data_IF_678642217085
#
_entry.id   IF_678642217085
#
_cell.length_a   1.000
_cell.length_b   1.000
_cell.length_c   1.000
_cell.angle_alpha   90.00
_cell.angle_beta   90.00
_cell.angle_gamma   90.00
#
_symmetry.space_group_name_H-M   'P 1'
#
loop_
_entity.id
_entity.type
_entity.pdbx_description
1 polymer ?
#
# COMPACT_ATOMS: atom_id res chain seq x y z
N UNK A 1 5.80 -12.97 27.73
CA UNK A 1 6.25 -13.20 26.37
C UNK A 1 5.34 -13.09 25.40
N UNK A 2 5.31 -12.45 24.44
CA UNK A 2 3.95 -11.55 24.03
C UNK A 2 3.19 -13.18 22.87
N UNK A 3 3.88 -13.65 22.04
CA UNK A 3 4.29 -14.72 21.47
C UNK A 3 2.75 -15.94 21.70
N UNK A 4 2.28 -15.99 22.56
CA UNK A 4 1.18 -16.60 23.11
C UNK A 4 -0.06 -16.14 24.24
N UNK A 5 -0.40 -15.02 23.82
CA UNK A 5 -1.56 -14.61 24.64
C UNK A 5 -2.33 -15.36 24.69
N UNK A 6 -3.32 -15.67 26.14
CA UNK A 6 -3.91 -17.05 26.37
C UNK A 6 -5.69 -16.26 25.37
N UNK A 7 -6.58 -16.90 25.10
CA UNK A 7 -7.77 -16.82 25.31
C UNK A 7 -8.76 -15.61 26.58
N UNK A 8 -8.86 -14.79 26.25
CA UNK A 8 -9.75 -14.24 25.26
C UNK A 8 -8.47 -13.14 24.30
N UNK A 9 -8.95 -13.04 23.39
CA UNK A 9 -7.98 -12.65 22.09
C UNK A 9 -8.03 -11.17 22.25
N UNK A 10 -9.34 -10.77 23.12
CA UNK A 10 -9.72 -9.47 23.05
C UNK A 10 -8.77 -8.95 24.25
N UNK A 11 -7.66 -7.83 23.79
CA UNK A 11 -7.41 -7.08 24.56
C UNK A 11 -7.67 -6.03 25.56
N UNK A 12 -7.87 -5.45 26.76
CA UNK A 12 -8.60 -4.85 27.37
C UNK A 12 -8.44 -3.53 26.73
N UNK A 13 -9.70 -2.56 26.71
CA UNK A 13 -9.91 -1.58 25.58
C UNK A 13 -8.18 -0.31 26.10
N UNK A 14 -8.04 -0.46 24.99
CA UNK A 14 -6.42 0.34 24.77
C UNK A 14 -7.10 1.97 25.44
N UNK A 15 -6.47 2.62 26.22
CA UNK A 15 -6.39 3.70 26.81
C UNK A 15 -7.12 4.73 25.60
N UNK A 16 -7.58 5.63 25.49
CA UNK A 16 -7.90 6.68 24.13
C UNK A 16 -7.07 7.64 24.07
N UNK A 17 -5.76 7.84 24.81
CA UNK A 17 -4.95 8.76 24.89
C UNK A 17 -3.21 8.15 24.56
N UNK A 18 -3.67 6.73 24.51
CA UNK A 18 -2.67 6.05 23.24
C UNK A 18 -2.07 6.73 22.22
N UNK A 19 -0.54 6.86 21.86
CA UNK A 19 -0.43 7.27 21.03
C UNK A 19 -1.04 6.88 19.62
N UNK A 20 -1.08 5.67 19.31
CA UNK A 20 -1.69 5.41 18.19
C UNK A 20 -3.18 5.51 17.68
N UNK A 21 -3.79 5.36 19.10
CA UNK A 21 -5.77 5.78 18.75
C UNK A 21 -5.50 7.54 18.59
N UNK A 22 -4.76 8.23 19.27
CA UNK A 22 -4.86 9.38 18.94
C UNK A 22 -4.19 9.79 17.65
N UNK A 23 -3.22 9.27 16.61
CA UNK A 23 -3.40 9.50 15.82
C UNK A 23 -4.19 8.97 14.36
N UNK A 24 -5.31 7.91 14.98
CA UNK A 24 -6.05 7.33 14.36
C UNK A 24 -7.21 8.40 14.01
N UNK A 25 -7.73 8.30 15.51
CA UNK A 25 -8.98 9.61 15.86
C UNK A 25 -8.58 11.02 14.72
N UNK A 26 -7.56 11.43 15.22
CA UNK A 26 -7.12 12.48 13.74
C UNK A 26 -7.45 12.18 12.50
N UNK A 27 -6.64 11.07 12.07
CA UNK A 27 -6.41 10.49 10.45
C UNK A 27 -8.37 10.16 10.65
N UNK A 28 -8.96 10.14 11.33
CA UNK A 28 -10.89 9.63 11.28
C UNK A 28 -11.14 11.07 11.44
N UNK A 29 -10.72 12.07 11.80
CA UNK A 29 -11.60 13.08 11.61
C UNK A 29 -11.39 13.96 10.07
N UNK A 30 -10.83 13.95 9.11
CA UNK A 30 -10.58 13.84 7.73
C UNK A 30 -11.85 13.61 6.76
N UNK A 31 -12.54 14.28 5.74
CA UNK A 31 -12.87 13.35 5.09
C UNK A 31 -11.69 12.37 4.05
N UNK A 32 -12.48 10.94 2.88
CA UNK A 32 -12.21 10.13 2.74
C UNK A 32 -10.71 10.94 1.61
N UNK A 33 -9.98 10.07 1.39
CA UNK A 33 -8.53 10.36 0.67
C UNK A 33 -9.42 10.82 -0.20
N UNK A 34 -8.31 12.02 -1.00
CA UNK A 34 -9.37 13.44 -2.37
C UNK A 34 -7.69 13.06 -4.18
N UNK A 35 -6.80 12.41 -3.06
CA UNK A 35 -5.90 12.30 -4.46
C UNK A 35 -6.22 10.71 -5.10
N UNK A 36 -6.96 10.86 -5.86
CA UNK A 36 -8.05 8.98 -6.21
C UNK A 36 -7.81 9.06 -7.95
N UNK A 37 -7.70 7.60 -8.34
CA UNK A 37 -7.57 7.63 -9.58
C UNK A 37 -9.43 7.43 -9.90
N UNK A 38 -9.21 7.67 -11.61
CA UNK A 38 -10.60 7.79 -12.19
C UNK A 38 -11.39 6.24 -12.26
N UNK A 39 -12.61 6.04 -12.88
CA UNK A 39 -12.79 5.00 -12.59
C UNK A 39 -13.57 5.05 -14.45
N UNK A 40 -13.65 3.85 -15.15
CA UNK A 40 -14.81 3.66 -16.07
C UNK A 40 -16.31 3.87 -16.33
N UNK A 41 -16.20 2.93 -15.10
CA UNK A 41 -17.92 2.11 -14.62
C UNK A 41 -18.43 2.89 -13.31
N UNK A 42 -18.46 4.14 -12.64
CA UNK A 42 -18.60 4.83 -11.70
C UNK A 42 -20.02 3.64 -10.62
N UNK A 43 -20.88 3.68 -11.66
CA UNK A 43 -21.93 2.71 -11.33
C UNK A 43 -21.90 1.35 -11.04
N UNK A 44 -20.99 0.17 -11.70
CA UNK A 44 -20.95 -0.76 -11.49
C UNK A 44 -20.45 -1.09 -10.08
N UNK A 45 -20.86 -2.76 -9.45
CA UNK A 45 -21.05 -3.25 -8.51
C UNK A 45 -19.75 -4.02 -8.74
N UNK A 46 -18.99 -4.13 -7.76
CA UNK A 46 -17.66 -5.02 -7.24
C UNK A 46 -18.04 -6.50 -7.43
N UNK A 47 -17.55 -7.10 -8.85
CA UNK A 47 -18.07 -8.07 -8.53
C UNK A 47 -16.43 -9.17 -9.24
N UNK A 48 -15.98 -8.45 -10.45
CA UNK A 48 -14.51 -9.22 -10.71
C UNK A 48 -13.10 -8.80 -10.29
N UNK A 49 -12.34 -9.42 -9.71
CA UNK A 49 -11.12 -9.06 -9.27
C UNK A 49 -9.83 -9.08 -10.75
N UNK A 50 -9.27 -7.88 -11.06
CA UNK A 50 -8.34 -8.19 -11.94
C UNK A 50 -6.83 -7.74 -11.48
N UNK A 51 -6.07 -8.47 -12.17
CA UNK A 51 -4.44 -8.14 -11.45
C UNK A 51 -3.64 -7.88 -12.97
N UNK A 52 -2.70 -6.50 -12.20
CA UNK A 52 -1.87 -6.60 -13.35
C UNK A 52 -0.43 -6.34 -12.82
N UNK A 53 0.55 -7.05 -13.51
CA UNK A 53 1.87 -7.43 -12.71
C UNK A 53 2.97 -6.26 -13.56
N UNK A 54 3.99 -5.67 -12.79
CA UNK A 54 4.46 -4.98 -13.31
C UNK A 54 5.86 -5.11 -12.73
N UNK A 55 6.80 -5.84 -14.00
CA UNK A 55 8.32 -6.54 -13.67
C UNK A 55 9.15 -5.70 -14.09
N UNK A 56 10.49 -5.39 -13.22
CA UNK A 56 11.41 -4.52 -13.52
C UNK A 56 12.42 -5.39 -13.59
N UNK A 57 13.56 -4.63 -14.44
CA UNK A 57 14.84 -5.47 -14.97
C UNK A 57 15.45 -5.65 -13.93
N UNK A 58 16.77 -7.16 -13.94
CA UNK A 58 17.47 -7.83 -12.81
C UNK A 58 18.25 -6.46 -12.34
N UNK A 59 18.79 -6.39 -11.24
CA UNK A 59 19.21 -5.10 -10.55
C UNK A 59 18.67 -3.97 -10.09
N UNK A 60 17.18 -3.94 -10.49
CA UNK A 60 16.54 -3.01 -10.49
C UNK A 60 16.20 -2.36 -9.08
N UNK A 61 16.26 -3.86 -7.77
CA UNK A 61 15.72 -2.73 -6.71
C UNK A 61 16.74 -2.49 -5.60
N UNK A 62 18.22 -2.74 -6.30
CA UNK A 62 19.81 -2.66 -5.55
C UNK A 62 19.52 -1.15 -6.49
N UNK A 63 19.52 -0.64 -7.22
CA UNK A 63 19.78 0.38 -7.77
C UNK A 63 18.42 1.37 -6.88
N UNK A 64 17.22 1.01 -6.47
CA UNK A 64 15.97 2.09 -6.21
C UNK A 64 16.31 2.09 -4.45
N UNK A 65 16.90 0.85 -4.01
CA UNK A 65 17.11 0.97 -2.38
C UNK A 65 18.34 1.68 -2.65
N UNK A 66 19.49 1.42 -3.17
CA UNK A 66 20.53 2.67 -2.87
C UNK A 66 20.10 4.28 -3.42
N UNK A 67 19.35 4.82 -4.16
CA UNK A 67 18.85 5.81 -4.38
C UNK A 67 17.88 6.47 -3.07
N UNK A 68 16.86 5.00 -2.46
CA UNK A 68 16.04 5.65 -1.27
C UNK A 68 16.91 5.57 0.29
N UNK A 69 18.13 5.15 0.23
CA UNK A 69 19.14 5.17 1.34
C UNK A 69 19.89 6.46 1.20
N UNK A 70 20.00 7.08 0.21
CA UNK A 70 20.77 8.21 -0.01
C UNK A 70 20.00 9.42 0.19
N UNK A 71 18.56 9.13 -0.04
CA UNK A 71 17.59 10.07 0.64
C UNK A 71 17.05 10.09 1.60
N UNK A 72 17.83 8.80 2.58
CA UNK A 72 17.56 8.71 3.92
C UNK A 72 15.82 8.09 4.07
N UNK A 73 15.42 7.16 3.04
CA UNK A 73 13.95 6.91 2.84
C UNK A 73 14.14 5.22 2.39
N UNK A 74 13.18 4.58 2.73
CA UNK A 74 12.61 2.70 2.42
C UNK A 74 12.04 3.19 1.09
N UNK A 75 12.55 1.60 0.10
CA UNK A 75 11.54 1.52 -1.24
C UNK A 75 10.21 1.76 -1.07
N UNK A 76 9.76 0.87 0.52
CA UNK A 76 8.35 1.37 0.66
C UNK A 76 8.12 2.82 0.73
N UNK A 77 8.63 4.08 1.73
CA UNK A 77 8.01 5.39 1.48
C UNK A 77 8.17 6.18 0.42
N UNK A 78 8.93 5.78 -0.61
CA UNK A 78 9.40 6.15 -2.20
C UNK A 78 7.96 5.46 -3.20
N UNK A 79 7.73 4.12 -3.09
CA UNK A 79 6.91 3.78 -3.57
C UNK A 79 5.33 4.40 -3.54
N UNK A 80 5.24 4.74 -2.15
CA UNK A 80 4.32 5.32 -1.67
C UNK A 80 4.04 6.64 -1.87
N UNK A 81 5.09 7.75 -2.18
CA UNK A 81 5.01 8.83 -2.71
C UNK A 81 5.19 8.92 -3.85
N UNK A 82 5.44 7.85 -5.10
CA UNK A 82 5.19 7.88 -5.80
C UNK A 82 3.86 7.84 -6.78
N UNK A 83 3.62 6.86 -5.76
CA UNK A 83 2.00 6.28 -6.27
C UNK A 83 1.45 7.76 -6.15
N UNK A 84 1.54 8.27 -5.22
CA UNK A 84 0.52 9.51 -5.05
C UNK A 84 1.01 11.13 -5.60
N UNK A 85 2.07 11.33 -6.09
CA UNK A 85 2.42 12.38 -7.11
C UNK A 85 2.32 11.93 -8.44
N UNK A 86 2.09 10.49 -9.05
CA UNK A 86 2.58 10.07 -10.31
C UNK A 86 0.11 10.58 -10.31
N UNK A 87 -0.40 10.07 -9.62
CA UNK A 87 -1.92 10.13 -9.26
C UNK A 87 -2.02 11.67 -9.44
N UNK A 88 -1.21 12.16 -8.71
CA UNK A 88 -1.96 14.30 -8.90
C UNK A 88 -1.02 14.52 -9.97
N UNK A 89 -0.19 14.21 -10.33
CA UNK A 89 0.25 14.74 -12.07
C UNK A 89 -0.52 14.17 -13.08
N UNK A 90 -1.62 12.88 -13.14
CA UNK A 90 -2.00 12.38 -14.11
C UNK A 90 -3.50 13.29 -14.23
N UNK A 91 -4.07 13.26 -13.31
CA UNK A 91 -5.13 14.14 -13.10
C UNK A 91 -5.37 15.40 -13.55
N UNK A 92 -6.61 15.77 -14.58
CA UNK A 92 -6.58 17.19 -15.33
C UNK A 92 -7.05 18.34 -13.91
N UNK A 93 -6.42 19.50 -14.17
CA UNK A 93 -6.61 20.33 -12.92
C UNK A 93 -7.87 20.53 -12.71
N UNK A 94 -8.78 20.71 -13.62
CA UNK A 94 -10.25 20.24 -13.34
C UNK A 94 -10.75 19.52 -12.38
N UNK A 95 -10.55 18.23 -12.12
CA UNK A 95 -10.90 17.47 -11.48
C UNK A 95 -9.91 17.50 -10.00
N UNK A 96 -8.82 18.20 -10.06
CA UNK A 96 -8.50 18.81 -8.84
C UNK A 96 -9.02 19.75 -7.19
N UNK A 97 -9.61 19.08 -6.51
CA UNK A 97 -10.39 20.00 -5.58
C UNK A 97 -9.53 21.33 -5.23
N UNK A 98 -10.14 22.67 -4.76
CA UNK A 98 -9.55 23.51 -4.08
C UNK A 98 -9.17 23.55 -3.00
N UNK A 99 -9.29 22.33 -2.16
CA UNK A 99 -8.79 22.19 -0.87
C UNK A 99 -7.34 21.96 -0.18
N UNK A 100 -7.57 21.25 0.45
CA UNK A 100 -6.19 20.60 0.99
C UNK A 100 -6.09 19.35 0.12
N UNK A 101 -4.89 19.01 -0.19
CA UNK A 101 -5.19 17.29 -1.17
C UNK A 101 -3.89 16.67 -0.49
N UNK A 102 -5.09 15.27 0.39
CA UNK A 102 -4.37 14.39 1.08
C UNK A 102 -4.97 12.90 0.83
N UNK A 103 -3.90 11.64 1.53
CA UNK A 103 -3.87 10.79 1.31
C UNK A 103 -4.01 10.11 2.62
N UNK A 104 -4.23 9.18 3.27
CA UNK A 104 -4.16 8.40 4.29
C UNK A 104 -4.37 7.06 4.05
N UNK A 105 -3.73 6.33 4.72
CA UNK A 105 -3.88 5.09 4.94
C UNK A 105 -3.62 4.28 6.86
N UNK A 106 -4.66 3.87 7.04
CA UNK A 106 -4.62 2.77 8.03
C UNK A 106 -5.37 2.44 8.27
N UNK A 107 -5.45 0.34 8.94
CA UNK A 107 -3.97 0.48 9.32
C UNK A 107 -2.87 -0.16 8.25
N UNK A 108 -1.91 0.69 7.74
CA UNK A 108 -1.10 0.16 6.88
C UNK A 108 -0.34 -1.35 7.50
N UNK A 109 -0.69 -2.64 6.90
CA UNK A 109 -0.15 -3.58 7.75
C UNK A 109 1.15 -3.68 7.34
N UNK A 110 1.72 -4.12 9.08
CA UNK A 110 3.18 -4.56 8.93
C UNK A 110 3.58 -6.24 9.54
N UNK A 111 4.28 -6.65 8.55
CA UNK A 111 4.55 -8.25 9.29
C UNK A 111 6.04 -7.74 10.74
N UNK A 112 5.93 -8.13 11.46
CA UNK A 112 6.46 -8.17 13.06
C UNK A 112 7.30 -9.59 12.87
N UNK A 113 6.96 -10.87 11.90
CA UNK A 113 7.35 -11.86 12.52
C UNK A 113 8.80 -12.00 12.83
N UNK A 114 9.53 -11.67 11.88
CA UNK A 114 11.42 -11.50 11.62
C UNK A 114 11.77 -10.62 13.61
N UNK A 115 10.92 -9.82 13.62
CA UNK A 115 11.38 -8.84 15.15
C UNK A 115 10.69 -9.40 16.62
N UNK A 116 9.51 -10.43 16.24
CA UNK A 116 9.03 -10.86 17.52
C UNK A 116 8.97 -11.91 17.64
N UNK A 117 8.81 -13.05 17.16
CA UNK A 117 9.23 -14.12 17.22
C UNK A 117 10.44 -14.72 17.94
N UNK A 118 9.46 -15.50 18.82
CA UNK A 118 10.58 -16.04 19.59
C UNK A 118 11.55 -17.45 18.63
N UNK A 119 12.84 -16.88 18.46
CA UNK A 119 13.92 -17.27 17.38
C UNK A 119 14.22 -16.95 16.45
N UNK A 120 13.72 -15.26 16.12
CA UNK A 120 14.15 -14.50 15.39
C UNK A 120 13.65 -14.80 13.64
N UNK A 121 13.84 -14.42 12.63
CA UNK A 121 13.58 -14.84 11.76
C UNK A 121 13.52 -16.21 11.05
N UNK A 122 14.51 -16.89 11.67
CA UNK A 122 14.42 -18.58 11.32
C UNK A 122 13.09 -18.81 11.88
N UNK A 123 12.52 -18.98 12.90
CA UNK A 123 10.87 -19.34 13.17
C UNK A 123 10.07 -18.38 12.43
N UNK A 124 10.14 -17.97 11.38
CA UNK A 124 9.06 -17.37 10.25
C UNK A 124 8.67 -18.83 9.48
N UNK A 125 9.65 -19.85 9.37
CA UNK A 125 9.60 -20.69 8.49
C UNK A 125 8.55 -22.10 9.40
N UNK A 126 8.54 -21.77 10.55
CA UNK A 126 7.88 -22.84 11.45
C UNK A 126 6.54 -22.65 10.81
N UNK A 127 5.29 -23.49 10.46
CA UNK A 127 3.83 -23.55 9.86
C UNK A 127 3.36 -23.28 11.60
N UNK A 128 3.85 -23.69 12.52
CA UNK A 128 3.04 -23.78 13.58
C UNK A 128 2.97 -21.84 14.39
N UNK A 129 4.15 -21.42 13.60
CA UNK A 129 3.89 -19.82 14.37
C UNK A 129 3.01 -18.93 13.25
N UNK A 130 2.64 -19.13 12.19
CA UNK A 130 1.70 -18.70 11.31
C UNK A 130 0.42 -18.34 12.24
N UNK A 131 0.37 -19.56 13.12
CA UNK A 131 -1.25 -19.36 13.57
C UNK A 131 -1.65 -18.08 14.53
N UNK A 132 0.25 -17.61 15.09
CA UNK A 132 0.19 -16.66 15.89
C UNK A 132 -0.21 -14.99 15.57
N UNK A 133 -1.30 -14.95 16.06
CA UNK A 133 -2.22 -13.49 15.57
C UNK A 133 -1.51 -12.18 16.34
N UNK A 134 -0.52 -12.08 16.96
CA UNK A 134 0.01 -11.05 17.20
C UNK A 134 1.62 -10.64 16.13
N UNK A 135 0.93 -10.63 15.27
CA UNK A 135 2.55 -10.72 14.44
C UNK A 135 1.83 -9.66 13.18
N UNK A 136 0.84 -9.18 13.30
CA UNK A 136 0.64 -8.14 12.52
C UNK A 136 0.89 -6.71 13.42
N UNK A 137 1.15 -5.87 12.67
CA UNK A 137 1.17 -4.48 12.68
C UNK A 137 0.22 -3.82 11.27
N UNK A 138 0.07 -2.44 12.07
CA UNK A 138 -0.06 -1.40 11.14
C UNK A 138 0.01 0.14 11.51
N UNK A 139 0.35 0.83 10.41
CA UNK A 139 0.57 2.57 10.34
C UNK A 139 -0.68 2.98 10.41
N UNK A 140 -0.43 4.44 10.44
CA UNK A 140 -1.12 5.48 10.43
C UNK A 140 -0.29 6.52 9.47
N UNK A 141 -0.24 5.82 8.32
CA UNK A 141 0.54 6.83 7.10
C UNK A 141 -0.30 7.65 6.36
N UNK A 142 0.51 9.03 6.18
CA UNK A 142 -0.71 10.13 5.02
C UNK A 142 0.18 11.10 4.50
N UNK A 143 0.06 11.47 2.91
CA UNK A 143 0.58 12.68 2.61
C UNK A 143 -0.48 13.50 2.81
N UNK A 144 -0.03 14.85 3.28
CA UNK A 144 -0.85 16.14 3.37
C UNK A 144 -0.53 16.86 2.74
N UNK A 145 -1.31 18.00 2.30
CA UNK A 145 -0.64 19.38 2.03
C UNK A 145 -0.48 18.95 0.34
N UNK A 146 -0.80 17.82 -0.47
CA UNK A 146 -0.21 17.52 -1.97
C UNK A 146 -0.10 18.68 -2.54
N UNK A 147 -1.06 19.35 -2.78
CA UNK A 147 -1.38 20.68 -3.74
C UNK A 147 -0.26 21.34 -3.70
N UNK A 148 0.70 21.49 -2.52
CA UNK A 148 2.01 21.97 -2.91
C UNK A 148 3.01 21.13 -4.26
N UNK A 149 3.04 20.50 -4.78
CA UNK A 149 3.41 19.50 -5.54
C UNK A 149 2.94 19.38 -7.16
N UNK A 150 1.98 20.34 -7.06
CA UNK A 150 1.07 20.75 -8.54
C UNK A 150 2.10 21.67 -8.77
N UNK A 151 2.54 21.06 -10.73
CA UNK A 151 2.75 21.95 -11.52
C UNK A 151 4.35 21.98 -10.96
N UNK A 152 5.22 20.85 -10.57
CA UNK A 152 6.84 21.20 -10.07
C UNK A 152 7.42 20.70 -11.40
N UNK A 153 8.48 21.28 -11.29
CA UNK A 153 9.64 21.28 -12.00
C UNK A 153 10.53 20.52 -11.70
N UNK A 154 10.75 19.47 -10.40
CA UNK A 154 11.52 18.82 -9.96
C UNK A 154 10.74 17.31 -9.59
N UNK A 155 10.16 17.00 -10.45
CA UNK A 155 9.52 15.82 -9.87
C UNK A 155 9.77 14.96 -9.28
N UNK A 156 11.61 14.28 -9.19
CA UNK A 156 11.95 13.50 -8.44
C UNK A 156 12.57 13.91 -7.20
N UNK A 157 12.63 15.38 -6.61
CA UNK A 157 12.84 15.70 -5.51
C UNK A 157 11.47 16.29 -4.35
N UNK A 158 10.27 16.20 -5.49
CA UNK A 158 8.94 15.81 -4.42
C UNK A 158 8.44 14.67 -3.72
N UNK A 159 8.89 13.66 -5.06
CA UNK A 159 8.81 12.20 -5.00
C UNK A 159 10.13 11.97 -3.42
N UNK A 160 11.21 12.48 -3.18
CA UNK A 160 11.78 12.14 -2.00
C UNK A 160 11.53 12.83 -1.05
N UNK A 161 11.21 13.90 -0.86
CA UNK A 161 10.65 15.09 -0.19
C UNK A 161 9.63 14.35 0.52
N UNK A 162 8.44 13.98 -0.46
CA UNK A 162 6.79 12.93 0.27
C UNK A 162 7.56 11.82 0.95
N UNK A 163 8.29 11.35 0.27
CA UNK A 163 9.26 10.10 1.14
C UNK A 163 9.64 10.12 2.17
N UNK A 164 10.44 11.12 2.48
CA UNK A 164 11.00 11.39 3.82
C UNK A 164 9.74 11.72 4.63
N UNK A 165 9.21 12.54 4.55
CA UNK A 165 8.11 12.60 5.33
C UNK A 165 6.84 11.32 5.67
N UNK A 166 7.05 10.39 4.99
CA UNK A 166 6.31 9.28 5.16
C UNK A 166 7.37 8.24 5.97
N UNK A 167 8.75 8.01 5.77
CA UNK A 167 9.20 7.76 6.43
C UNK A 167 9.41 8.22 7.95
N UNK A 168 9.48 9.32 8.09
CA UNK A 168 9.37 10.10 9.50
C UNK A 168 8.54 9.05 10.53
N UNK A 169 7.04 9.20 9.49
CA UNK A 169 5.79 8.73 10.40
C UNK A 169 6.24 7.05 10.41
N UNK A 170 6.84 6.32 9.77
CA UNK A 170 6.79 5.32 9.84
C UNK A 170 7.88 4.86 11.36
N UNK A 171 9.10 5.85 11.26
CA UNK A 171 9.79 5.48 12.05
C UNK A 171 9.08 6.21 13.80
N UNK A 172 8.37 7.32 13.47
CA UNK A 172 7.78 7.36 14.76
C UNK A 172 6.84 6.65 15.52
N UNK A 173 6.35 6.20 14.62
CA UNK A 173 5.45 4.63 14.95
C UNK A 173 6.05 3.10 15.32
N UNK A 174 7.64 3.33 15.15
CA UNK A 174 7.91 1.94 15.01
C UNK A 174 8.05 1.07 16.84
N UNK A 175 8.05 2.34 17.77
CA UNK A 175 8.38 1.70 18.83
C UNK A 175 6.81 1.14 19.32
N UNK A 176 5.53 1.76 18.24
CA UNK A 176 4.42 0.92 19.23
C UNK A 176 4.04 -0.43 18.49
N UNK A 177 4.54 -0.59 17.16
CA UNK A 177 4.58 -1.76 16.39
C UNK A 177 4.29 -3.02 17.45
N UNK A 178 5.31 -3.02 18.62
CA UNK A 178 5.13 -4.15 19.72
C UNK A 178 4.45 -4.74 20.24
N UNK A 179 2.93 -3.43 20.38
CA UNK A 179 1.97 -3.21 21.08
C UNK A 179 0.70 -3.77 19.94
N UNK A 180 0.74 -3.67 19.01
CA UNK A 180 -0.39 -3.78 17.59
C UNK A 180 -1.40 -4.62 18.08
N UNK A 181 -1.21 -6.27 18.77
CA UNK A 181 -2.74 -6.62 18.80
C UNK A 181 -3.42 -5.76 19.59
N UNK A 182 -2.69 -4.98 20.51
CA UNK A 182 -3.58 -4.05 21.55
C UNK A 182 -4.44 -2.97 21.29
N UNK A 183 -4.14 -2.34 20.20
CA UNK A 183 -4.60 -0.97 19.74
C UNK A 183 -4.98 -1.47 18.03
N UNK A 184 -4.60 -2.47 17.47
CA UNK A 184 -5.28 -2.56 16.14
C UNK A 184 -6.78 -3.07 16.28
N UNK A 185 -7.11 -3.92 16.98
CA UNK A 185 -8.31 -3.88 16.91
C UNK A 185 -9.48 -2.65 17.21
N UNK A 186 -8.96 -1.48 18.26
CA UNK A 186 -9.54 -0.86 18.49
C UNK A 186 -8.88 0.67 17.24
N UNK A 187 -8.46 0.27 16.80
CA UNK A 187 -8.35 0.95 15.05
C UNK A 187 -10.39 0.59 14.49
N UNK A 188 -10.03 -0.50 13.84
CA UNK A 188 -10.96 -0.97 13.29
C UNK A 188 -12.18 -0.97 13.60
N UNK A 189 -12.41 -1.28 14.98
CA UNK A 189 -13.71 -0.90 15.64
C UNK A 189 -14.26 1.08 15.22
N UNK A 190 -13.06 1.67 15.67
CA UNK A 190 -13.08 3.01 15.39
C UNK A 190 -13.57 3.13 14.02
N UNK A 191 -12.83 2.80 12.66
CA UNK A 191 -12.80 2.77 11.59
C UNK A 191 -14.43 2.42 11.41
N UNK A 192 -14.77 1.08 11.65
CA UNK A 192 -16.25 0.78 11.39
C UNK A 192 -17.15 1.76 11.93
N UNK A 193 -17.43 2.10 12.75
CA UNK A 193 -18.20 3.09 13.51
C UNK A 193 -18.30 4.33 12.93
N UNK A 194 -17.06 4.96 12.06
CA UNK A 194 -17.02 6.15 11.70
C UNK A 194 -17.61 6.06 10.45
N UNK A 195 -17.32 4.88 9.32
CA UNK A 195 -17.71 4.41 7.83
C UNK A 195 -19.38 3.87 8.02
N UNK A 196 -19.96 2.99 9.26
CA UNK A 196 -21.24 3.14 9.23
C UNK A 196 -22.00 4.08 9.76
N UNK A 197 -21.82 5.45 10.44
CA UNK A 197 -22.73 6.10 10.55
C UNK A 197 -22.18 7.85 9.79
N UNK A 198 -21.31 8.42 9.65
CA UNK A 198 -21.41 9.10 8.94
C UNK A 198 -20.41 9.26 7.61
N UNK A 199 -20.38 8.58 6.90
CA UNK A 199 -19.71 8.33 5.56
C UNK A 199 -20.79 8.83 4.17
N UNK A 200 -20.10 9.82 3.66
CA UNK A 200 -20.89 10.71 2.86
C UNK A 200 -19.87 10.17 1.57
N UNK A 201 -20.06 9.09 0.62
CA UNK A 201 -19.01 9.67 -0.76
C UNK A 201 -18.80 11.02 -1.27
N UNK A 202 -17.62 11.10 -1.81
CA UNK A 202 -17.02 12.05 -2.28
C UNK A 202 -17.21 12.35 -3.60
N UNK A 203 -16.87 11.00 -4.58
CA UNK A 203 -17.46 11.20 -6.01
C UNK A 203 -17.38 9.38 -6.32
N UNK A 204 -18.52 8.71 -7.35
CA UNK A 204 -18.34 7.33 -7.50
C UNK A 204 -17.22 7.36 -8.60
N UNK A 205 -17.36 8.68 -9.22
CA UNK A 205 -16.27 8.82 -10.08
C UNK A 205 -14.60 8.67 -9.86
N UNK A 206 -14.51 8.65 -8.86
CA UNK A 206 -13.34 8.23 -8.02
C UNK A 206 -12.40 7.53 -7.25
N UNK A 207 -11.48 6.62 -7.51
CA UNK A 207 -11.68 5.69 -6.17
C UNK A 207 -9.88 5.68 -5.77
N UNK A 208 -9.49 5.22 -4.50
CA UNK A 208 -8.43 4.98 -4.16
C UNK A 208 -6.98 4.29 -4.72
N UNK A 209 -5.83 4.48 -5.07
CA UNK A 209 -5.19 3.68 -4.98
C UNK A 209 -4.42 3.19 -4.03
N UNK A 210 -4.07 2.59 -2.92
CA UNK A 210 -3.75 1.86 -1.81
C UNK A 210 -2.30 1.58 -1.67
N UNK A 211 -1.60 1.40 -1.17
CA UNK A 211 -0.17 0.85 -1.14
C UNK A 211 -0.03 0.08 0.16
N UNK A 212 0.11 -1.03 -0.18
CA UNK A 212 0.69 -2.13 0.78
C UNK A 212 2.20 -3.16 0.40
N UNK A 213 2.65 -3.66 1.28
CA UNK A 213 4.02 -4.42 0.80
C UNK A 213 4.41 -5.49 1.73
N UNK A 214 4.59 -6.67 0.31
CA UNK A 214 5.18 -7.68 0.92
C UNK A 214 6.94 -8.06 1.35
N UNK A 215 7.63 -7.20 0.80
CA UNK A 215 9.09 -7.16 0.86
C UNK A 215 9.15 -8.05 0.12
N UNK A 216 10.43 -9.37 0.79
CA UNK A 216 11.02 -9.79 -0.08
C UNK A 216 10.49 -11.32 0.20
N UNK A 217 9.44 -11.96 -0.90
CA UNK A 217 8.87 -13.26 -0.78
C UNK A 217 9.94 -14.35 -0.66
N UNK A 218 10.97 -14.13 -1.24
CA UNK A 218 12.03 -15.29 -1.46
C UNK A 218 12.46 -16.39 -0.07
N UNK A 219 12.32 -15.37 1.30
CA UNK A 219 12.19 -16.64 2.19
C UNK A 219 10.90 -16.95 2.86
N UNK A 220 9.95 -16.42 2.11
CA UNK A 220 8.46 -17.25 2.94
C UNK A 220 7.66 -17.62 1.78
N UNK A 221 8.06 -17.89 0.67
CA UNK A 221 7.62 -18.53 -0.63
C UNK A 221 8.51 -19.75 -0.81
N UNK A 222 8.27 -20.90 -1.06
CA UNK A 222 9.16 -21.89 -1.14
C UNK A 222 9.31 -21.93 -3.18
N UNK A 223 10.50 -22.13 -3.65
CA UNK A 223 10.95 -21.65 -4.99
C UNK A 223 10.45 -23.04 -5.58
N UNK A 224 10.32 -24.17 -5.15
CA UNK A 224 10.06 -25.48 -5.60
C UNK A 224 9.01 -25.96 -4.98
N UNK A 225 8.50 -27.08 -5.69
CA UNK A 225 7.38 -28.24 -5.68
C UNK A 225 7.57 -29.33 -5.57
N UNK A 226 7.59 -29.97 -4.50
CA UNK A 226 8.20 -31.38 -4.96
C UNK A 226 8.92 -31.80 -3.94
N UNK A 227 9.23 -33.15 -3.80
CA UNK A 227 10.59 -33.75 -3.11
C UNK A 227 11.93 -33.32 -3.23
N UNK A 228 12.66 -33.28 -2.19
CA UNK A 228 14.36 -32.46 -2.23
C UNK A 228 14.67 -33.95 -2.36
N UNK A 229 15.72 -34.21 -3.20
CA UNK A 229 16.46 -32.57 -4.32
C UNK A 229 15.73 -32.76 -5.32
N UNK A 230 14.97 -33.19 -5.77
CA UNK A 230 14.30 -33.10 -7.29
C UNK A 230 12.73 -32.86 -7.42
N UNK A 231 12.64 -31.51 -7.42
CA UNK A 231 11.46 -31.01 -7.06
C UNK A 231 10.75 -31.20 -8.61
N UNK A 232 9.57 -31.01 -8.58
CA UNK A 232 9.01 -31.47 -9.37
C UNK A 232 8.55 -30.31 -10.41
N UNK A 233 8.45 -29.13 -9.84
CA UNK A 233 8.08 -27.81 -9.91
C UNK A 233 8.77 -26.62 -9.52
N UNK A 234 9.31 -25.85 -10.20
CA UNK A 234 10.09 -24.37 -10.09
C UNK A 234 8.66 -23.30 -10.47
N UNK A 235 8.52 -22.49 -8.99
CA UNK A 235 7.79 -21.15 -8.82
C UNK A 235 8.21 -20.03 -9.79
N UNK A 236 8.10 -19.97 -11.18
CA UNK A 236 8.57 -18.53 -11.88
C UNK A 236 8.28 -17.23 -11.20
N UNK A 237 6.74 -17.29 -11.28
CA UNK A 237 6.18 -15.82 -10.97
C UNK A 237 4.98 -15.69 -10.31
N UNK A 238 5.24 -15.98 -9.09
CA UNK A 238 4.07 -16.11 -7.99
C UNK A 238 2.90 -14.26 -8.36
N UNK A 239 1.90 -14.58 -8.96
CA UNK A 239 1.03 -13.61 -9.24
C UNK A 239 0.02 -13.24 -7.52
N UNK A 240 0.14 -12.17 -6.93
CA UNK A 240 -0.68 -11.96 -5.88
C UNK A 240 -2.26 -11.04 -6.04
N UNK A 241 -3.50 -11.38 -6.10
CA UNK A 241 -4.36 -10.93 -6.16
C UNK A 241 -4.97 -10.98 -5.34
N UNK A 242 -5.24 -9.58 -4.62
CA UNK A 242 -5.90 -9.63 -3.14
C UNK A 242 -7.17 -8.28 -3.75
N UNK A 243 -8.39 -8.86 -2.95
CA UNK A 243 -9.47 -7.97 -2.72
C UNK A 243 -9.10 -6.89 -1.62
N UNK A 244 -9.22 -5.54 -1.93
CA UNK A 244 -9.20 -4.57 -1.01
C UNK A 244 -9.71 -4.09 -0.14
N UNK A 245 -10.20 -4.11 0.92
CA UNK A 245 -11.57 -4.21 1.80
C UNK A 245 -12.60 -2.69 1.46
N UNK A 246 -13.42 -3.16 0.90
CA UNK A 246 -14.18 -1.82 0.23
C UNK A 246 -15.22 -1.60 1.50
N UNK A 247 -14.63 -0.55 2.32
CA UNK A 247 -15.31 -0.01 3.73
C UNK A 247 -16.41 0.63 3.46
N UNK A 248 -16.20 1.64 1.85
CA UNK A 248 -16.84 2.47 1.66
C UNK A 248 -17.23 2.67 -0.03
N UNK A 249 -18.07 3.28 -0.62
CA UNK A 249 -18.53 3.36 -2.00
C UNK A 249 -17.55 3.85 -2.42
N UNK A 250 -16.81 4.70 -2.19
CA UNK A 250 -16.01 5.30 -3.17
C UNK A 250 -14.36 5.25 -2.77
N UNK A 251 -14.04 3.95 -1.77
CA UNK A 251 -12.99 3.29 -1.07
C UNK A 251 -11.71 2.78 -2.03
N UNK A 252 -11.17 1.77 -1.74
CA UNK A 252 -10.08 1.18 -2.49
C UNK A 252 -10.63 0.75 -3.53
N UNK A 253 -9.86 1.48 -4.73
CA UNK A 253 -10.12 0.89 -6.48
C UNK A 253 -9.23 -0.14 -6.97
N UNK A 254 -7.59 0.35 -6.31
CA UNK A 254 -6.56 -0.53 -6.93
C UNK A 254 -5.68 -0.57 -5.28
N UNK A 255 -5.22 -2.03 -5.13
CA UNK A 255 -4.42 -2.30 -4.45
C UNK A 255 -3.37 -2.21 -4.99
N UNK A 256 -1.94 -1.39 -4.69
CA UNK A 256 -0.52 -1.54 -5.13
C UNK A 256 0.37 -2.44 -4.43
N UNK A 257 1.08 -3.13 -4.43
CA UNK A 257 1.80 -4.10 -3.56
C UNK A 257 3.34 -4.30 -4.61
N UNK A 258 4.40 -3.70 -3.82
CA UNK A 258 5.75 -3.97 -4.09
C UNK A 258 5.79 -5.31 -3.45
N UNK A 259 6.56 -5.70 -4.35
CA UNK A 259 7.52 -7.12 -3.51
C UNK A 259 8.85 -7.27 -4.55
N UNK A 260 9.75 -8.20 -4.11
CA UNK A 260 10.53 -8.92 -4.35
C UNK A 260 10.50 -10.15 -4.72
N UNK A 261 10.63 -11.12 -5.89
CA UNK A 261 10.78 -12.66 -5.43
C UNK A 261 11.82 -12.58 -7.04
N UNK A 262 12.47 -13.81 -6.45
CA UNK A 262 13.69 -14.26 -7.08
C UNK A 262 14.83 -13.44 -7.59
N UNK A 263 15.00 -12.28 -6.50
CA UNK A 263 15.32 -10.74 -7.10
C UNK A 263 15.02 -9.75 -7.75
N UNK A 264 14.35 -10.20 -8.45
CA UNK A 264 13.00 -9.37 -9.42
C UNK A 264 12.05 -8.73 -8.82
N UNK A 265 11.99 -7.09 -8.84
CA UNK A 265 11.46 -6.13 -8.30
C UNK A 265 9.99 -6.04 -8.86
N UNK A 266 8.65 -6.64 -8.49
CA UNK A 266 7.58 -6.66 -8.71
C UNK A 266 6.05 -5.41 -8.44
N UNK A 267 5.72 -4.90 -9.13
CA UNK A 267 4.44 -4.33 -8.62
C UNK A 267 3.11 -4.85 -8.87
N UNK A 268 2.54 -5.70 -8.38
CA UNK A 268 0.81 -5.87 -8.10
C UNK A 268 0.01 -4.80 -8.19
N UNK A 269 -0.95 -5.19 -9.15
CA UNK A 269 -2.20 -3.92 -8.91
C UNK A 269 -3.40 -5.12 -8.89
N UNK A 270 -3.93 -5.34 -7.48
CA UNK A 270 -5.11 -5.78 -7.86
C UNK A 270 -5.99 -4.53 -7.79
N UNK A 271 -7.13 -4.80 -8.63
CA UNK A 271 -8.74 -4.14 -8.88
C UNK A 271 -9.50 -4.67 -9.39
N UNK A 272 -10.85 -3.74 -8.49
CA UNK A 272 -12.43 -4.68 -9.59
C UNK A 272 -12.46 -4.09 -10.84
N UNK A 273 -12.50 -5.20 -11.50
CA UNK A 273 -12.80 -4.33 -13.61
C UNK A 273 -13.67 -4.55 -13.69
N UNK A 274 -14.96 -4.30 -12.57
CA UNK A 274 -16.50 -3.96 -13.12
C UNK A 274 -16.14 -2.35 -12.73
N UNK A 275 -15.52 -1.38 -12.37
CA UNK A 275 -15.80 -0.14 -12.29
C UNK A 275 -14.28 0.36 -12.78
N UNK A 276 -13.37 -0.35 -12.56
CA UNK A 276 -11.84 0.20 -13.60
C UNK A 276 -11.76 0.15 -15.05
N UNK A 277 -12.90 -1.20 -15.16
CA UNK A 277 -12.69 -1.62 -16.84
C UNK A 277 -11.49 -3.22 -16.79
N UNK A 278 -11.95 -3.46 -18.01
CA UNK A 278 -11.28 -4.59 -18.70
C UNK A 278 -10.01 -4.07 -19.34
N UNK A 279 -9.01 -4.77 -19.98
CA UNK A 279 -7.42 -4.43 -20.06
C UNK A 279 -8.15 -3.32 -21.63
N UNK A 280 -9.20 -4.07 -22.31
CA UNK A 280 -9.17 -3.99 -23.90
C UNK A 280 -10.63 -2.12 -23.78
N UNK A 281 -11.58 -2.33 -22.40
CA UNK A 281 -11.99 -0.71 -22.67
C UNK A 281 -11.07 0.41 -21.90
N UNK A 282 -9.99 -0.24 -21.00
CA UNK A 282 -8.96 0.89 -20.70
C UNK A 282 -8.17 1.33 -21.92
N UNK A 283 -7.68 0.01 -23.36
CA UNK A 283 -6.99 0.71 -24.40
C UNK A 283 -8.23 1.68 -25.21
N UNK A 284 -9.36 1.46 -24.75
CA UNK A 284 -10.21 2.53 -25.94
C UNK A 284 -10.31 3.85 -24.85
N UNK A 285 -10.63 3.87 -23.85
CA UNK A 285 -10.77 5.15 -23.32
C UNK A 285 -9.59 6.11 -23.23
N UNK A 286 -8.09 4.99 -23.57
CA UNK A 286 -6.85 5.79 -23.18
C UNK A 286 -6.63 6.52 -24.56
N UNK A 287 -7.22 6.04 -25.70
CA UNK A 287 -7.48 6.33 -27.21
C UNK A 287 -8.42 7.57 -26.91
N UNK A 288 -8.90 8.08 -26.14
CA UNK A 288 -9.87 9.26 -26.42
C UNK A 288 -9.13 10.34 -25.29
N UNK A 289 -8.20 9.99 -24.78
CA UNK A 289 -7.25 11.02 -23.78
C UNK A 289 -7.74 10.81 -22.47
N UNK A 290 -8.57 9.57 -21.85
CA UNK A 290 -8.99 9.80 -20.36
C UNK A 290 -7.91 9.33 -19.71
N UNK A 291 -7.87 9.34 -18.48
CA UNK A 291 -6.88 8.65 -17.45
C UNK A 291 -7.29 7.39 -17.21
N UNK A 292 -6.45 6.30 -17.50
CA UNK A 292 -6.95 5.18 -17.19
C UNK A 292 -5.46 4.42 -16.14
N UNK A 293 -5.70 3.18 -15.32
CA UNK A 293 -4.92 2.07 -14.57
C UNK A 293 -3.99 2.06 -15.46
N UNK A 294 -4.15 1.21 -16.51
CA UNK A 294 -2.87 1.20 -17.50
C UNK A 294 -1.89 2.58 -17.53
N UNK A 295 -2.36 3.39 -18.04
CA UNK A 295 -1.68 4.94 -17.98
C UNK A 295 -0.97 4.87 -16.82
N UNK A 296 -2.11 5.04 -15.54
CA UNK A 296 -1.29 5.27 -14.30
C UNK A 296 0.04 4.34 -13.89
N UNK A 297 -0.33 3.23 -14.47
CA UNK A 297 0.98 2.02 -13.92
C UNK A 297 2.03 2.64 -14.84
N UNK A 298 1.91 3.10 -16.30
CA UNK A 298 3.09 3.37 -17.18
C UNK A 298 3.94 4.81 -16.44
N UNK A 299 3.22 5.43 -16.09
CA UNK A 299 3.67 6.80 -15.37
C UNK A 299 4.47 6.25 -14.03
N UNK A 300 3.70 5.97 -13.26
CA UNK A 300 4.05 5.12 -12.23
C UNK A 300 5.74 4.16 -12.36
N UNK A 301 5.35 3.25 -13.04
CA UNK A 301 6.98 2.98 -13.65
C UNK A 301 8.10 3.67 -13.80
N UNK A 302 7.73 5.05 -15.08
CA UNK A 302 9.02 5.22 -15.43
C UNK A 302 9.25 6.41 -14.21
N UNK A 303 8.80 6.78 -13.38
CA UNK A 303 9.11 7.43 -12.62
C UNK A 303 9.56 6.73 -11.41
N UNK A 304 9.34 5.67 -10.81
CA UNK A 304 10.14 4.37 -10.33
C UNK A 304 11.69 4.48 -10.87
N UNK A 305 11.53 3.75 -12.43
CA UNK A 305 13.00 3.87 -13.28
C UNK A 305 13.88 5.27 -13.02
N UNK A 306 13.23 6.29 -13.40
CA UNK A 306 14.05 7.54 -13.12
C UNK A 306 14.52 7.71 -11.56
N UNK A 307 13.73 7.25 -10.57
CA UNK A 307 14.32 7.27 -9.03
C UNK A 307 15.29 6.61 -9.68
N UNK A 308 15.37 4.72 -9.40
CA UNK A 308 16.61 4.26 -9.72
C UNK A 308 17.37 4.82 -10.18
N UNK A 309 17.68 5.26 -11.39
CA UNK A 309 18.24 5.59 -11.98
C UNK A 309 19.31 7.06 -11.84
N UNK A 310 18.44 7.66 -10.40
CA UNK A 310 19.21 8.97 -10.53
C UNK A 310 20.46 8.89 -9.62
N UNK A 311 20.93 7.83 -8.83
CA UNK A 311 22.05 7.39 -8.04
C UNK A 311 23.11 7.85 -8.78
N UNK A 312 24.30 8.47 -8.54
CA UNK A 312 25.55 8.80 -9.31
C UNK A 312 26.48 9.43 -7.89
#
# INVERSE_FOLDING_TARGET
MPDRTAIPWTPDPVPSDHFMVQKILHALQRPPPNVKLPVLNPEAEPTLTGTLVKTFPPGFPEKLRSAARANRCSIFSAVFAANYLTLLHLLPPKSTPTGELFVHIYPAGADLRSKHLRGGAEAQNDRRNWKIGLTLSGNVIGAYRMERFLGSTTPLEDVWTLAREVQAQVLEQQPYQASASRWVPSIIAAMLAKYSNDYVPESPEYRSVNVSSLGVLDGNLSKSFGPSPNPAFTISSPIISSVGPTLTSDGVGVLLVPYTWDGVFRLSLSYAVAYMGTGEEQATAEKEGKVTLRRYVEELTKLLEQLAGASV
#
